data_IF_417030201942
#
_entry.id   IF_417030201942
#
_cell.length_a   1.000
_cell.length_b   1.000
_cell.length_c   1.000
_cell.angle_alpha   90.00
_cell.angle_beta   90.00
_cell.angle_gamma   90.00
#
_symmetry.space_group_name_H-M   'P 1'
#
loop_
_entity.id
_entity.type
_entity.pdbx_description
1 polymer ?
#
# COMPACT_ATOMS: atom_id res chain seq x y z
N UNK A 1 -25.31 17.27 -3.75
CA UNK A 1 -24.70 16.41 -2.66
C UNK A 1 -23.43 15.72 -2.79
N UNK A 2 -23.06 15.26 -1.32
CA UNK A 2 -21.59 14.57 -2.07
C UNK A 2 -21.34 13.61 -2.77
N UNK A 3 -20.21 13.71 -3.42
CA UNK A 3 -20.02 12.29 -4.78
C UNK A 3 -19.96 11.48 -3.94
N UNK A 4 -20.47 10.47 -4.86
CA UNK A 4 -19.80 8.42 -4.12
C UNK A 4 -19.17 7.85 -4.66
N UNK A 5 -18.59 7.81 -3.83
CA UNK A 5 -16.88 6.74 -5.13
C UNK A 5 -17.26 5.51 -5.08
N UNK A 6 -16.45 5.02 -5.84
CA UNK A 6 -16.40 3.68 -6.73
C UNK A 6 -15.63 2.53 -6.51
N UNK A 7 -15.82 1.32 -6.52
CA UNK A 7 -14.35 0.39 -6.45
C UNK A 7 -13.86 0.53 -7.98
N UNK A 8 -12.56 0.69 -8.01
CA UNK A 8 -11.71 0.31 -9.13
C UNK A 8 -11.18 -1.18 -8.94
N UNK A 9 -12.00 -1.55 -10.21
CA UNK A 9 -12.29 -3.21 -10.99
C UNK A 9 -11.48 -3.02 -12.11
N UNK A 10 -10.96 -4.20 -12.59
CA UNK A 10 -10.66 -4.58 -13.83
C UNK A 10 -10.11 -3.73 -14.50
N UNK A 11 -9.87 -2.10 -14.16
CA UNK A 11 -9.40 -0.97 -14.97
C UNK A 11 -10.25 0.05 -15.32
N UNK A 12 -11.33 0.34 -14.17
CA UNK A 12 -12.30 0.79 -14.44
C UNK A 12 -13.17 0.77 -13.13
N UNK A 13 -13.91 2.53 -12.89
CA UNK A 13 -14.90 2.62 -11.63
C UNK A 13 -16.10 1.85 -11.84
N UNK A 14 -16.50 1.16 -10.92
CA UNK A 14 -17.79 0.33 -10.98
C UNK A 14 -18.63 0.79 -9.46
N UNK A 15 -19.62 0.89 -9.53
CA UNK A 15 -20.41 0.75 -8.02
C UNK A 15 -20.11 -0.39 -7.68
N UNK A 16 -20.44 -0.41 -6.39
CA UNK A 16 -20.71 -1.64 -5.27
C UNK A 16 -21.94 -1.78 -5.48
N UNK A 17 -22.12 -3.35 -5.20
CA UNK A 17 -23.63 -3.75 -4.59
C UNK A 17 -23.65 -3.27 -3.41
N UNK A 18 -22.61 -3.31 -2.85
CA UNK A 18 -23.47 -3.24 -1.33
C UNK A 18 -24.19 -1.42 -0.87
N UNK A 19 -25.11 -1.63 -0.42
CA UNK A 19 -26.21 -0.36 -0.29
C UNK A 19 -25.45 0.64 1.39
N UNK A 20 -25.07 0.15 1.96
CA UNK A 20 -24.45 0.77 3.21
C UNK A 20 -23.09 1.60 2.38
N UNK A 21 -22.99 2.63 3.31
CA UNK A 21 -21.93 3.90 2.93
C UNK A 21 -21.45 4.07 4.10
N UNK A 22 -20.18 5.09 4.03
CA UNK A 22 -19.27 5.79 5.13
C UNK A 22 -19.37 7.00 4.46
N UNK A 23 -19.68 8.11 5.37
CA UNK A 23 -19.30 9.45 5.02
C UNK A 23 -17.59 9.90 5.02
N UNK A 24 -17.38 10.40 4.18
CA UNK A 24 -15.38 10.65 3.68
C UNK A 24 -15.67 12.40 4.80
N UNK A 25 -15.29 12.57 5.67
CA UNK A 25 -15.34 13.79 6.49
C UNK A 25 -13.79 14.27 6.33
N UNK A 26 -13.80 15.54 5.73
CA UNK A 26 -12.63 16.76 6.06
C UNK A 26 -12.16 16.59 7.27
N UNK A 27 -11.43 16.27 7.59
CA UNK A 27 -11.15 16.86 9.26
C UNK A 27 -10.67 18.58 9.56
N UNK A 28 -10.23 19.23 8.62
CA UNK A 28 -10.08 20.48 8.60
C UNK A 28 -11.03 21.18 9.26
N UNK A 29 -12.00 21.19 8.29
CA UNK A 29 -13.42 21.73 8.31
C UNK A 29 -14.87 21.11 8.79
N UNK A 30 -14.66 19.85 8.89
CA UNK A 30 -15.31 18.81 9.64
C UNK A 30 -16.84 18.50 8.56
N UNK A 31 -16.35 19.16 7.44
CA UNK A 31 -17.67 18.66 6.44
C UNK A 31 -17.35 17.05 5.52
N UNK A 32 -18.55 16.86 5.21
CA UNK A 32 -18.41 15.34 4.28
C UNK A 32 -18.16 16.31 2.70
N UNK A 33 -17.07 15.60 2.34
CA UNK A 33 -16.68 15.68 1.17
C UNK A 33 -16.53 14.55 0.38
N UNK A 34 -17.44 13.34 0.55
CA UNK A 34 -17.74 11.92 -0.69
C UNK A 34 -18.35 11.45 0.32
N UNK A 35 -18.80 10.17 -0.12
CA UNK A 35 -19.44 8.69 0.55
C UNK A 35 -18.68 7.75 -0.37
N UNK A 36 -18.39 6.84 0.63
CA UNK A 36 -17.60 5.82 0.48
C UNK A 36 -18.27 4.48 0.49
N UNK A 37 -18.61 3.72 -0.53
CA UNK A 37 -19.34 2.12 -0.08
C UNK A 37 -18.65 1.31 0.82
N UNK A 38 -19.21 0.16 1.60
CA UNK A 38 -19.25 -0.24 2.66
C UNK A 38 -19.21 -1.81 1.66
N UNK A 39 -18.25 -2.13 0.83
CA UNK A 39 -18.19 -3.12 -0.39
C UNK A 39 -18.46 -5.10 0.17
N UNK A 40 -19.44 -5.24 -0.16
CA UNK A 40 -20.09 -6.67 0.48
C UNK A 40 -18.91 -8.08 -0.62
N UNK A 41 -19.08 -9.00 0.08
CA UNK A 41 -18.60 -10.10 -1.01
C UNK A 41 -18.49 -10.19 -2.27
N UNK A 42 -19.51 -10.01 -2.72
CA UNK A 42 -19.46 -9.67 -4.66
C UNK A 42 -18.75 -8.89 -4.77
N UNK A 43 -18.61 -7.70 -4.66
CA UNK A 43 -17.37 -6.76 -4.42
C UNK A 43 -16.21 -7.21 -4.76
N UNK A 44 -15.63 -8.10 -3.30
CA UNK A 44 -14.67 -8.62 -3.35
C UNK A 44 -13.93 -9.64 -4.11
N UNK A 45 -15.31 -10.54 -4.47
CA UNK A 45 -14.91 -11.78 -5.37
C UNK A 45 -14.62 -11.12 -6.86
N UNK A 46 -15.26 -10.02 -7.44
CA UNK A 46 -15.31 -9.44 -8.73
C UNK A 46 -14.07 -9.14 -8.97
N UNK A 47 -13.23 -8.56 -7.92
CA UNK A 47 -12.19 -7.75 -7.57
C UNK A 47 -11.17 -8.61 -7.47
N UNK A 48 -11.30 -10.11 -6.83
CA UNK A 48 -9.95 -10.81 -6.79
C UNK A 48 -10.54 -12.13 -8.36
N UNK A 49 -11.85 -11.61 -8.80
CA UNK A 49 -12.02 -12.74 -9.94
C UNK A 49 -11.15 -12.09 -11.37
N UNK A 50 -10.83 -10.25 -11.74
CA UNK A 50 -10.21 -9.81 -12.16
C UNK A 50 -8.73 -9.88 -12.11
N UNK A 51 -8.37 -9.75 -10.77
CA UNK A 51 -7.06 -10.44 -10.01
C UNK A 51 -6.29 -11.25 -10.97
N UNK A 52 -7.26 -12.50 -10.93
CA UNK A 52 -6.76 -14.12 -10.77
C UNK A 52 -7.14 -14.29 -12.56
N UNK A 53 -7.71 -13.51 -13.50
CA UNK A 53 -7.47 -13.43 -14.71
C UNK A 53 -6.39 -12.74 -15.17
N UNK A 54 -6.34 -11.56 -14.59
CA UNK A 54 -4.95 -10.55 -14.97
C UNK A 54 -3.82 -11.56 -14.67
N UNK A 55 -3.86 -12.76 -13.91
CA UNK A 55 -2.34 -13.10 -13.17
C UNK A 55 -2.17 -14.10 -14.43
N UNK A 56 -2.73 -14.59 -15.39
CA UNK A 56 -2.42 -15.68 -15.88
C UNK A 56 -1.49 -15.16 -17.18
N UNK A 57 -1.74 -13.61 -17.34
CA UNK A 57 -0.51 -13.00 -18.11
C UNK A 57 0.28 -12.35 -17.45
N UNK A 58 0.24 -11.80 -16.59
CA UNK A 58 1.22 -10.52 -15.69
C UNK A 58 2.05 -11.56 -15.01
N UNK A 59 1.78 -12.61 -14.40
CA UNK A 59 2.82 -13.12 -13.12
C UNK A 59 3.78 -13.86 -14.97
N UNK A 60 3.68 -14.06 -15.92
CA UNK A 60 4.67 -14.49 -16.94
C UNK A 60 5.65 -13.49 -17.18
N UNK A 61 5.09 -11.95 -17.35
CA UNK A 61 6.05 -10.71 -18.03
C UNK A 61 7.15 -10.65 -17.49
N UNK A 62 8.25 -10.60 -18.13
CA UNK A 62 9.43 -10.42 -17.78
C UNK A 62 10.15 -9.27 -16.89
N UNK A 63 11.09 -9.49 -16.33
CA UNK A 63 11.55 -8.11 -15.34
C UNK A 63 11.76 -7.00 -16.57
N UNK A 64 12.11 -6.78 -17.41
CA UNK A 64 12.23 -5.76 -18.24
C UNK A 64 10.85 -5.35 -18.58
N UNK A 65 9.66 -6.02 -19.04
CA UNK A 65 8.14 -5.45 -19.05
C UNK A 65 7.52 -5.18 -17.71
N UNK A 66 7.74 -5.51 -16.52
CA UNK A 66 7.50 -5.02 -15.27
C UNK A 66 8.13 -3.43 -14.99
N UNK A 67 9.56 -3.66 -15.26
CA UNK A 67 10.01 -2.49 -14.84
C UNK A 67 9.91 -1.04 -15.97
N UNK A 68 9.67 -1.77 -17.18
CA UNK A 68 8.73 -1.01 -18.06
C UNK A 68 7.25 -0.06 -17.64
N UNK A 69 6.76 -0.60 -17.49
CA UNK A 69 5.51 -0.70 -16.47
C UNK A 69 5.53 0.11 -15.39
N UNK A 70 5.89 -0.28 -14.36
CA UNK A 70 6.78 0.67 -13.05
C UNK A 70 7.03 2.06 -12.85
N UNK A 71 8.03 2.11 -14.02
CA UNK A 71 9.00 3.54 -14.78
C UNK A 71 7.64 4.34 -14.90
N UNK A 72 6.94 3.81 -16.09
CA UNK A 72 5.88 5.08 -16.69
C UNK A 72 4.75 5.07 -15.80
N UNK A 73 4.41 4.15 -14.96
CA UNK A 73 3.50 4.50 -13.22
C UNK A 73 3.87 5.73 -12.62
N UNK A 74 5.58 5.76 -12.44
CA UNK A 74 5.66 6.63 -11.68
C UNK A 74 5.67 7.74 -12.43
N UNK A 75 5.93 7.92 -13.71
CA UNK A 75 6.00 9.19 -14.45
C UNK A 75 4.27 9.79 -14.49
N UNK A 76 3.56 8.79 -15.02
CA UNK A 76 2.54 9.22 -14.92
C UNK A 76 1.80 9.96 -13.80
N UNK A 77 2.19 8.80 -12.41
CA UNK A 77 1.76 9.73 -11.32
C UNK A 77 2.39 11.27 -11.12
N UNK A 78 3.97 11.35 -10.99
CA UNK A 78 4.41 12.38 -10.99
C UNK A 78 3.62 13.98 -12.01
N UNK A 79 3.08 13.28 -13.48
CA UNK A 79 2.63 14.48 -13.96
C UNK A 79 0.74 14.36 -13.59
N UNK A 80 0.62 13.30 -12.61
CA UNK A 80 -0.55 14.60 -11.93
C UNK A 80 -0.46 14.62 -10.48
N UNK A 81 0.56 14.88 -10.04
CA UNK A 81 0.62 15.22 -8.51
C UNK A 81 0.07 16.33 -7.96
N UNK A 82 -0.31 17.67 -8.63
CA UNK A 82 -1.13 18.00 -8.20
C UNK A 82 -2.96 17.57 -7.93
N UNK A 83 -3.52 16.40 -8.77
CA UNK A 83 -4.82 16.01 -8.42
C UNK A 83 -4.10 15.27 -7.01
N UNK A 84 -3.43 14.83 -7.63
CA UNK A 84 -2.93 13.67 -6.07
C UNK A 84 -2.80 14.14 -4.54
N UNK A 85 -2.47 15.13 -4.71
CA UNK A 85 -1.98 16.33 -3.17
C UNK A 85 -3.49 16.66 -3.33
N UNK A 86 -4.19 17.43 -4.20
CA UNK A 86 -5.58 18.05 -3.66
C UNK A 86 -6.31 16.48 -2.86
N UNK A 87 -6.61 15.65 -3.64
CA UNK A 87 -7.27 14.50 -3.34
C UNK A 87 -6.87 14.23 -2.04
N UNK A 88 -5.74 13.83 -1.77
CA UNK A 88 -5.43 13.61 -0.56
C UNK A 88 -5.51 14.90 0.78
N UNK A 89 -4.95 15.71 0.63
CA UNK A 89 -5.21 16.93 1.15
C UNK A 89 -6.85 17.59 1.34
N UNK A 90 -7.62 16.85 0.59
CA UNK A 90 -8.74 17.35 0.98
C UNK A 90 -9.76 16.07 2.04
N UNK A 91 -8.68 14.89 1.77
CA UNK A 91 -9.19 14.02 2.49
C UNK A 91 -8.58 13.54 3.97
N UNK A 92 -7.22 13.92 4.08
CA UNK A 92 -6.63 14.18 5.25
C UNK A 92 -6.28 15.47 6.03
N UNK A 93 -6.55 16.41 5.42
CA UNK A 93 -6.16 17.73 6.07
C UNK A 93 -4.89 18.22 6.08
N UNK A 94 -3.69 17.13 5.54
CA UNK A 94 -2.38 17.19 5.88
C UNK A 94 -1.94 18.37 4.60
N UNK A 95 -0.77 18.93 5.06
CA UNK A 95 -0.02 19.97 4.48
C UNK A 95 0.22 19.65 3.05
N UNK A 96 -0.53 20.33 1.80
CA UNK A 96 -0.01 20.16 0.61
C UNK A 96 1.42 20.00 0.13
N UNK A 97 2.52 20.93 1.18
CA UNK A 97 3.26 20.45 0.48
C UNK A 97 4.28 19.02 0.99
N UNK A 98 4.10 18.60 2.11
CA UNK A 98 4.15 17.70 2.88
C UNK A 98 3.67 16.24 1.95
N UNK A 99 2.60 16.56 1.53
CA UNK A 99 2.09 15.75 0.56
C UNK A 99 2.82 15.52 -0.63
N UNK A 100 3.57 16.71 -1.51
CA UNK A 100 3.93 16.85 -2.35
C UNK A 100 5.53 15.90 -2.45
N UNK A 101 5.70 16.48 -1.29
CA UNK A 101 7.16 15.84 -0.84
C UNK A 101 7.43 14.47 -0.67
N UNK A 102 6.69 14.07 0.91
CA UNK A 102 6.59 13.06 0.87
C UNK A 102 6.12 11.86 0.81
N UNK A 103 4.70 11.85 -0.08
CA UNK A 103 3.90 11.04 -0.28
C UNK A 103 4.31 10.72 -2.27
N UNK A 104 4.05 12.05 -2.83
CA UNK A 104 4.35 12.02 -4.43
C UNK A 104 5.58 11.58 -5.02
N UNK A 105 6.41 12.65 -4.41
CA UNK A 105 7.89 12.44 -4.99
C UNK A 105 8.95 10.84 -3.91
N UNK A 106 8.59 10.89 -3.29
CA UNK A 106 8.97 10.02 -2.16
C UNK A 106 8.17 8.22 -2.99
N UNK A 107 7.31 8.43 -2.93
CA UNK A 107 6.58 7.51 -3.63
C UNK A 107 7.28 7.07 -5.02
N UNK A 108 6.86 7.93 -6.54
CA UNK A 108 7.18 8.11 -6.98
C UNK A 108 8.61 7.57 -7.20
N UNK A 109 9.91 8.21 -6.27
CA UNK A 109 10.98 7.84 -6.24
C UNK A 109 11.16 5.87 -5.67
N UNK A 110 10.11 5.45 -4.97
CA UNK A 110 10.00 4.35 -4.30
C UNK A 110 9.94 3.47 -5.65
N UNK A 111 8.88 3.62 -6.73
CA UNK A 111 8.84 2.97 -7.82
C UNK A 111 9.28 2.75 -8.67
N UNK A 112 10.12 4.03 -8.96
CA UNK A 112 11.96 3.70 -9.59
C UNK A 112 12.65 2.79 -9.03
N UNK A 113 12.92 2.74 -7.63
CA UNK A 113 13.81 1.87 -7.01
C UNK A 113 13.17 0.52 -7.69
N UNK A 114 11.82 0.14 -7.40
CA UNK A 114 11.06 -1.47 -7.33
C UNK A 114 11.67 -1.77 -8.83
N UNK A 115 11.26 -0.90 -10.13
CA UNK A 115 11.03 -0.69 -11.12
C UNK A 115 12.66 -1.38 -11.53
N UNK A 116 13.63 -0.71 -10.98
CA UNK A 116 15.57 -1.30 -10.69
C UNK A 116 15.73 -2.97 -10.49
N UNK A 117 15.10 -2.89 -9.39
CA UNK A 117 14.90 -4.18 -8.41
C UNK A 117 14.37 -5.32 -8.95
N UNK A 118 13.23 -5.07 -10.15
CA UNK A 118 12.38 -5.82 -10.58
C UNK A 118 13.55 -7.04 -11.81
N UNK A 119 14.49 -6.38 -12.21
CA UNK A 119 15.89 -6.80 -12.73
C UNK A 119 16.79 -7.42 -11.84
N UNK A 120 16.87 -7.23 -10.64
CA UNK A 120 17.89 -8.03 -9.90
C UNK A 120 17.27 -9.38 -9.18
N UNK A 121 16.49 -9.67 -9.27
CA UNK A 121 15.42 -11.24 -8.80
C UNK A 121 16.65 -12.08 -8.69
N UNK A 122 17.59 -12.34 -8.28
CA UNK A 122 18.32 -13.47 -8.77
C UNK A 122 17.54 -14.98 -7.91
N UNK A 123 18.06 -16.23 -8.60
CA UNK A 123 18.02 -17.19 -8.40
C UNK A 123 19.23 -17.80 -7.77
N UNK A 124 19.52 -18.71 -7.42
CA UNK A 124 20.78 -19.62 -7.04
C UNK A 124 21.07 -20.54 -8.77
N UNK A 125 22.51 -20.54 -9.18
CA UNK A 125 23.13 -20.74 -10.41
C UNK A 125 22.49 -22.63 -9.98
N UNK A 126 22.63 -23.11 -11.18
CA UNK A 126 22.74 -24.63 -11.01
C UNK A 126 23.58 -25.35 -10.38
N UNK A 127 23.20 -26.76 -9.94
CA UNK A 127 24.44 -27.23 -9.02
C UNK A 127 23.75 -28.92 -9.10
N UNK A 128 24.40 -29.75 -9.20
CA UNK A 128 24.43 -31.34 -9.23
C UNK A 128 24.42 -32.09 -7.62
N UNK A 129 22.98 -32.01 -7.06
CA UNK A 129 22.66 -33.05 -5.45
C UNK A 129 22.40 -34.06 -6.27
N UNK A 130 22.05 -34.26 -6.97
CA UNK A 130 21.43 -35.81 -7.54
C UNK A 130 22.70 -35.85 -8.99
N UNK A 131 22.93 -37.13 -8.98
CA UNK A 131 23.69 -37.89 -10.99
C UNK A 131 22.88 -37.09 -11.95
N UNK A 132 22.98 -36.22 -12.37
CA UNK A 132 22.51 -35.95 -13.79
C UNK A 132 21.08 -35.15 -13.98
N UNK A 133 20.98 -34.45 -12.61
CA UNK A 133 20.03 -33.73 -12.40
C UNK A 133 20.58 -32.20 -11.82
N UNK A 134 20.66 -31.46 -12.72
CA UNK A 134 20.84 -30.21 -12.45
C UNK A 134 19.85 -29.60 -11.82
N UNK A 135 20.31 -28.46 -10.24
CA UNK A 135 19.11 -28.09 -10.21
C UNK A 135 19.48 -26.62 -9.92
N UNK A 136 18.54 -25.86 -9.70
CA UNK A 136 18.50 -24.68 -9.75
C UNK A 136 17.21 -23.89 -8.85
N UNK A 137 17.57 -22.43 -8.36
CA UNK A 137 16.35 -21.94 -7.74
C UNK A 137 16.16 -21.13 -8.74
N UNK A 138 14.25 -21.00 -8.72
CA UNK A 138 14.12 -19.79 -9.80
C UNK A 138 12.93 -18.78 -8.81
N UNK A 139 13.55 -17.53 -9.11
CA UNK A 139 11.83 -16.41 -8.44
C UNK A 139 10.44 -16.34 -8.79
N UNK A 140 9.40 -16.99 -8.48
CA UNK A 140 8.55 -17.04 -9.01
C UNK A 140 7.20 -15.80 -7.90
N UNK A 141 6.26 -15.25 -8.95
CA UNK A 141 5.21 -14.77 -8.08
C UNK A 141 4.04 -15.69 -7.20
N UNK A 142 3.81 -15.26 -6.29
CA UNK A 142 2.63 -15.50 -5.92
C UNK A 142 1.61 -15.60 -5.94
N UNK A 143 1.34 -15.16 -7.16
CA UNK A 143 -0.03 -14.91 -7.56
C UNK A 143 -0.58 -13.94 -7.61
N UNK A 144 -1.43 -13.58 -6.21
CA UNK A 144 -2.41 -12.86 -6.03
C UNK A 144 -2.35 -12.17 -4.83
N UNK A 145 -2.42 -11.24 -4.45
CA UNK A 145 -1.94 -10.85 -3.52
C UNK A 145 -3.05 -9.43 -2.87
N UNK A 146 -3.42 -10.42 -1.88
CA UNK A 146 -4.46 -8.67 -0.81
C UNK A 146 -3.89 -8.19 -0.12
N UNK A 147 -4.26 -6.70 -0.11
CA UNK A 147 -3.38 -5.33 0.57
C UNK A 147 -4.39 -4.56 1.45
N UNK A 148 -3.69 -4.61 2.60
CA UNK A 148 -4.72 -3.11 3.31
C UNK A 148 -3.44 -1.88 3.96
N UNK A 149 -4.29 -1.05 3.39
CA UNK A 149 -3.45 0.43 3.44
C UNK A 149 -3.76 1.49 4.63
N UNK A 150 -3.11 1.84 5.19
CA UNK A 150 -3.73 2.56 6.82
C UNK A 150 -3.83 4.01 5.95
N UNK A 151 -4.50 4.83 7.21
CA UNK A 151 -5.08 6.62 6.94
C UNK A 151 -3.96 7.54 7.27
N UNK A 152 -2.57 7.18 7.62
CA UNK A 152 -1.37 8.38 8.13
C UNK A 152 -0.85 8.61 7.29
N UNK A 153 -0.12 7.42 5.40
CA UNK A 153 0.02 7.96 5.01
C UNK A 153 -0.55 7.15 3.56
N UNK A 154 -2.08 7.77 3.30
CA UNK A 154 -2.32 6.75 2.27
C UNK A 154 -1.66 6.22 0.67
N UNK A 155 -1.12 7.30 0.04
CA UNK A 155 -1.11 7.17 -0.59
C UNK A 155 0.09 6.62 -1.18
N UNK A 156 1.33 7.08 0.30
CA UNK A 156 2.64 6.88 0.40
C UNK A 156 2.75 5.10 0.38
N UNK A 157 1.59 4.81 1.62
CA UNK A 157 1.45 3.25 1.58
C UNK A 157 1.06 2.16 0.91
N UNK A 158 -0.04 3.25 -0.28
CA UNK A 158 -0.20 2.28 -1.22
C UNK A 158 0.74 2.07 -2.28
N UNK A 159 1.59 2.92 -2.01
CA UNK A 159 2.28 2.57 -3.29
C UNK A 159 3.27 1.84 -2.83
N UNK A 160 3.86 1.60 -1.22
CA UNK A 160 4.91 0.66 -0.94
C UNK A 160 4.77 -0.56 -0.84
N UNK A 161 3.24 -0.78 -0.87
CA UNK A 161 2.88 -2.13 -1.24
C UNK A 161 2.37 -2.65 -2.84
N UNK A 162 1.94 -1.38 -3.77
CA UNK A 162 1.64 -1.98 -4.87
C UNK A 162 3.07 -2.27 -5.89
N UNK A 163 4.42 -1.26 -5.29
CA UNK A 163 5.26 -1.28 -6.09
C UNK A 163 6.30 -2.31 -6.00
N UNK A 164 6.62 -3.26 -4.74
CA UNK A 164 7.39 -4.32 -4.78
C UNK A 164 6.33 -5.60 -5.26
N UNK A 165 4.99 -5.30 -5.15
CA UNK A 165 4.14 -6.57 -6.01
C UNK A 165 4.24 -6.76 -7.08
N UNK A 166 4.18 -5.32 -8.03
CA UNK A 166 4.04 -5.57 -9.38
C UNK A 166 5.43 -5.78 -9.64
N UNK A 167 6.86 -5.07 -9.20
CA UNK A 167 7.96 -5.72 -9.70
C UNK A 167 8.40 -7.60 -9.63
N UNK A 168 7.49 -7.72 -8.62
CA UNK A 168 7.45 -9.57 -8.36
C UNK A 168 6.81 -9.95 -9.17
N UNK A 169 6.11 -9.15 -10.27
CA UNK A 169 5.11 -9.84 -11.08
C UNK A 169 3.65 -10.68 -10.56
N UNK A 170 3.42 -9.81 -9.43
CA UNK A 170 1.87 -10.24 -8.82
C UNK A 170 0.69 -9.61 -9.34
N UNK A 171 -0.41 -9.94 -8.99
CA UNK A 171 -1.81 -9.25 -9.27
C UNK A 171 -2.48 -8.63 -7.64
N UNK A 172 -2.56 -7.64 -8.02
CA UNK A 172 -2.92 -6.97 -6.39
C UNK A 172 -4.34 -6.47 -6.38
N UNK A 173 -5.57 -6.74 -5.43
CA UNK A 173 -6.55 -6.35 -4.56
C UNK A 173 -6.23 -5.25 -3.31
N UNK A 174 -6.31 -4.22 -3.82
CA UNK A 174 -5.91 -3.36 -2.05
C UNK A 174 -7.09 -2.66 -1.66
N UNK A 175 -7.56 -2.35 -0.64
CA UNK A 175 -8.36 -1.45 0.35
C UNK A 175 -7.34 -0.59 1.08
N UNK A 176 -7.31 0.64 0.45
CA UNK A 176 -7.85 1.61 1.44
C UNK A 176 -8.11 1.85 2.74
N UNK A 177 -7.76 3.02 3.43
CA UNK A 177 -8.79 3.17 4.71
C UNK A 177 -9.69 3.52 4.53
N UNK A 178 -10.80 3.14 5.13
CA UNK A 178 -11.99 3.95 5.12
C UNK A 178 -12.32 5.25 5.35
N UNK A 179 -11.71 6.24 5.59
CA UNK A 179 -11.56 7.43 6.09
C UNK A 179 -10.32 8.20 5.11
N UNK A 180 -9.60 7.21 4.31
CA UNK A 180 -8.89 7.99 3.62
C UNK A 180 -8.21 7.63 1.78
N UNK A 181 -9.68 6.96 1.09
CA UNK A 181 -9.68 6.34 0.16
C UNK A 181 -9.38 7.28 -1.22
N UNK A 182 -9.54 8.13 -1.30
CA UNK A 182 -9.30 9.41 -2.53
C UNK A 182 -8.49 9.39 -3.40
N UNK A 183 -7.53 9.34 -2.93
CA UNK A 183 -5.83 9.52 -3.13
C UNK A 183 -5.71 8.50 -3.69
N UNK A 184 -5.73 7.47 -2.87
CA UNK A 184 -5.88 5.76 -3.56
C UNK A 184 -6.57 5.75 -5.09
N UNK A 185 -7.74 5.71 -5.18
CA UNK A 185 -8.89 6.55 -5.98
C UNK A 185 -7.81 7.04 -7.39
N UNK A 186 -7.44 7.52 -7.24
CA UNK A 186 -6.72 8.63 -8.11
C UNK A 186 -5.53 8.09 -8.43
N UNK A 187 -4.48 7.46 -7.91
CA UNK A 187 -3.32 6.06 -8.07
C UNK A 187 -4.23 5.55 -8.71
N UNK A 188 -5.20 4.46 -8.61
CA UNK A 188 -5.70 3.60 -9.49
C UNK A 188 -6.32 3.48 -10.71
N UNK A 189 -7.01 4.86 -11.02
CA UNK A 189 -7.20 5.33 -11.77
C UNK A 189 -5.77 5.47 -13.19
N UNK A 190 -5.30 6.59 -12.83
CA UNK A 190 -3.66 6.72 -13.15
C UNK A 190 -3.21 5.32 -13.04
N UNK A 191 -3.10 4.44 -12.72
CA UNK A 191 -2.50 2.81 -12.89
C UNK A 191 -3.06 2.42 -13.80
N UNK A 192 -4.37 2.49 -14.48
CA UNK A 192 -5.03 1.72 -15.03
C UNK A 192 -5.07 2.31 -16.73
N UNK A 193 -4.32 3.61 -16.58
CA UNK A 193 -3.85 4.13 -18.09
C UNK A 193 -2.54 3.39 -18.53
N UNK A 194 -1.74 2.53 -17.54
CA UNK A 194 -0.29 2.46 -17.73
C UNK A 194 -0.54 0.66 -17.70
N UNK A 195 -0.87 -0.08 -16.65
CA UNK A 195 -0.99 -1.25 -16.73
C UNK A 195 -2.25 -2.19 -16.92
N UNK A 196 -2.07 -3.73 -17.29
CA UNK A 196 -3.29 -4.33 -18.18
C UNK A 196 -4.55 -4.22 -16.83
N UNK A 197 -5.59 -4.23 -17.67
CA UNK A 197 -6.62 -4.37 -16.74
C UNK A 197 -6.78 -5.30 -15.88
N UNK A 198 -6.85 -5.35 -14.62
CA UNK A 198 -6.90 -6.22 -13.53
C UNK A 198 -5.62 -6.22 -12.67
N UNK A 199 -4.93 -6.05 -13.19
CA UNK A 199 -3.36 -6.09 -12.06
C UNK A 199 -3.90 -5.53 -11.08
N UNK A 200 -4.17 -4.16 -11.02
CA UNK A 200 -4.53 -3.44 -9.73
C UNK A 200 -5.89 -2.99 -9.70
N UNK A 201 -6.94 -3.49 -8.47
CA UNK A 201 -7.77 -3.12 -8.60
C UNK A 201 -7.96 -3.13 -6.86
N UNK A 202 -8.97 -2.06 -6.61
CA UNK A 202 -8.98 -1.25 -5.71
C UNK A 202 -10.41 -1.40 -5.02
N UNK A 203 -11.16 -2.01 -3.51
CA UNK A 203 -12.23 -2.13 -2.93
C UNK A 203 -12.00 -1.23 -1.65
N UNK A 204 -13.12 -0.41 -1.37
CA UNK A 204 -13.38 0.31 -0.79
C UNK A 204 -14.75 -0.11 0.32
N UNK A 205 -14.36 0.02 1.85
CA UNK A 205 -14.80 -0.62 2.35
C UNK A 205 -14.16 -0.33 4.02
N UNK A 206 -15.07 -0.50 5.13
CA UNK A 206 -14.41 -0.52 6.28
C UNK A 206 -13.85 -1.35 6.67
N UNK A 207 -13.92 -2.51 8.01
CA UNK A 207 -13.04 -3.95 8.70
C UNK A 207 -13.75 -4.77 7.93
N UNK A 208 -15.37 -4.94 8.08
CA UNK A 208 -15.94 -6.05 7.66
C UNK A 208 -14.89 -6.53 6.18
N UNK A 209 -15.44 -5.43 5.21
CA UNK A 209 -14.54 -5.67 3.70
C UNK A 209 -13.29 -6.35 3.92
N UNK A 210 -12.43 -5.70 5.02
CA UNK A 210 -11.27 -5.88 5.41
C UNK A 210 -10.83 -7.17 5.80
N UNK A 211 -11.90 -7.80 6.00
CA UNK A 211 -11.98 -9.33 7.01
C UNK A 211 -12.14 -10.22 5.92
N UNK A 212 -13.56 -9.91 4.82
CA UNK A 212 -13.54 -10.31 3.71
C UNK A 212 -12.20 -10.65 2.41
N UNK A 213 -11.35 -9.61 2.43
CA UNK A 213 -10.71 -9.68 1.43
C UNK A 213 -9.68 -10.69 2.08
N UNK A 214 -9.10 -10.40 3.72
CA UNK A 214 -7.83 -11.07 4.01
C UNK A 214 -8.44 -12.34 4.04
N UNK A 215 -9.37 -13.14 4.32
CA UNK A 215 -10.24 -14.73 4.26
C UNK A 215 -9.89 -15.31 3.30
N UNK A 216 -10.75 -14.69 2.30
CA UNK A 216 -10.67 -14.98 0.89
C UNK A 216 -9.60 -16.22 0.03
N UNK A 217 -10.43 -16.71 -0.19
CA UNK A 217 -9.51 -18.37 -0.55
C UNK A 217 -8.21 -18.26 -1.78
N UNK A 218 -8.19 -17.10 -2.64
CA UNK A 218 -7.74 -16.25 -3.80
C UNK A 218 -6.29 -16.66 -3.53
N UNK A 219 -6.17 -15.20 -2.60
CA UNK A 219 -4.48 -14.64 -2.60
C UNK A 219 -3.56 -15.67 -1.78
N UNK A 220 -2.61 -15.48 -2.28
CA UNK A 220 -1.55 -16.51 -1.96
C UNK A 220 -0.70 -15.94 -0.61
N UNK A 221 -1.00 -14.62 -0.36
CA UNK A 221 -0.55 -13.61 0.79
C UNK A 221 -1.18 -12.48 0.76
N UNK A 222 -0.92 -11.86 1.98
CA UNK A 222 -1.77 -11.12 2.51
C UNK A 222 -0.86 -9.90 3.23
N UNK A 223 -0.79 -8.66 3.08
CA UNK A 223 -0.28 -7.33 3.61
C UNK A 223 -1.00 -6.45 3.92
N UNK A 224 -0.56 -6.20 5.19
CA UNK A 224 -1.49 -4.79 5.93
C UNK A 224 -0.51 -3.76 6.62
N UNK A 225 -0.76 -2.41 6.39
CA UNK A 225 0.02 -1.80 7.15
C UNK A 225 -0.79 -0.88 8.58
N UNK A 226 -1.07 -1.40 9.89
CA UNK A 226 -1.78 -0.80 9.91
C UNK A 226 -1.39 -0.89 11.71
N UNK A 227 -2.48 -0.82 12.60
CA UNK A 227 -2.31 -1.16 14.41
C UNK A 227 -2.46 -2.60 14.07
N UNK A 228 -1.72 -2.68 15.68
CA UNK A 228 -1.21 -4.21 16.07
C UNK A 228 -2.15 -5.07 16.20
N UNK A 229 -3.40 -4.63 16.66
CA UNK A 229 -4.50 -5.05 16.42
C UNK A 229 -5.30 -5.86 15.67
N UNK A 230 -5.45 -5.02 14.23
CA UNK A 230 -5.23 -5.08 12.73
C UNK A 230 -4.73 -6.20 12.33
N UNK A 231 -3.45 -5.77 12.11
CA UNK A 231 -1.94 -6.90 12.36
C UNK A 231 -2.67 -8.41 12.57
N UNK A 232 -2.78 -8.33 13.64
CA UNK A 232 -3.19 -9.85 14.70
C UNK A 232 -4.66 -10.35 14.05
N UNK A 233 -5.51 -9.68 13.65
CA UNK A 233 -6.54 -10.37 12.92
C UNK A 233 -6.56 -10.63 11.40
N UNK A 234 -5.25 -10.31 10.67
CA UNK A 234 -4.84 -10.69 9.33
C UNK A 234 -4.23 -12.18 9.88
N UNK A 235 -3.39 -11.98 10.55
CA UNK A 235 -2.62 -12.72 11.21
C UNK A 235 -2.92 -14.69 11.09
N UNK A 236 -4.22 -14.17 11.67
CA UNK A 236 -5.46 -15.22 12.58
C UNK A 236 -6.32 -15.85 11.20
N UNK A 237 -6.80 -14.64 10.06
CA UNK A 237 -7.08 -15.09 8.56
C UNK A 237 -6.15 -15.56 8.13
N UNK A 238 -4.90 -14.95 7.58
CA UNK A 238 -3.84 -16.05 6.86
C UNK A 238 -3.58 -17.44 7.56
N UNK A 239 -3.95 -17.27 8.30
CA UNK A 239 -3.18 -18.84 8.53
C UNK A 239 -4.35 -20.03 8.55
N UNK A 240 -5.68 -19.67 8.54
CA UNK A 240 -6.30 -20.57 7.48
C UNK A 240 -6.60 -21.61 6.25
N UNK A 241 -6.05 -19.98 5.80
CA UNK A 241 -5.35 -20.70 3.98
C UNK A 241 -4.00 -20.97 3.84
N UNK A 242 -3.28 -20.96 4.91
CA UNK A 242 -1.86 -20.88 4.82
C UNK A 242 -1.61 -19.79 4.31
N UNK A 243 -1.91 -18.60 3.88
CA UNK A 243 -0.98 -17.49 3.67
C UNK A 243 0.10 -16.98 3.90
N UNK A 244 0.96 -16.41 3.04
CA UNK A 244 2.02 -15.66 3.52
C UNK A 244 1.62 -14.41 3.78
N UNK A 245 2.02 -13.79 4.99
CA UNK A 245 1.61 -12.15 5.72
C UNK A 245 2.93 -11.44 5.45
N UNK A 246 2.63 -10.21 4.99
CA UNK A 246 3.45 -8.98 5.56
C UNK A 246 3.16 -7.72 6.08
N UNK A 247 3.22 -7.49 7.54
CA UNK A 247 2.69 -7.54 8.95
C UNK A 247 3.62 -5.88 8.95
N UNK A 248 3.18 -4.52 8.85
CA UNK A 248 3.69 -3.28 8.81
C UNK A 248 2.68 -2.54 10.01
N UNK A 249 3.76 -2.76 11.11
CA UNK A 249 2.72 -2.67 12.52
C UNK A 249 2.68 -1.05 13.05
N UNK A 250 2.12 -0.52 14.18
CA UNK A 250 2.90 0.76 14.85
C UNK A 250 3.57 0.36 15.95
N UNK A 251 4.54 1.45 16.34
CA UNK A 251 5.12 1.28 17.17
C UNK A 251 5.38 2.17 18.34
N UNK A 252 6.73 1.84 19.35
CA UNK A 252 7.15 3.30 20.20
C UNK A 252 8.78 3.19 19.94
N UNK A 253 8.55 3.76 19.31
CA UNK A 253 10.31 3.91 18.52
C UNK A 253 11.19 4.60 19.90
N UNK A 254 11.76 4.29 20.61
CA UNK A 254 13.37 5.13 21.14
C UNK A 254 14.18 6.07 20.83
N UNK A 255 14.32 7.13 21.13
CA UNK A 255 15.75 8.22 20.87
C UNK A 255 16.34 7.46 22.01
N UNK A 256 17.91 7.37 22.27
CA UNK A 256 18.76 7.15 22.86
C UNK A 256 19.44 8.35 22.90
N UNK A 257 19.89 8.80 24.13
CA UNK A 257 20.83 10.26 24.18
C UNK A 257 21.53 9.94 25.63
N UNK A 258 23.14 9.67 24.93
CA UNK A 258 24.05 9.83 25.49
C UNK A 258 24.89 10.69 25.99
N UNK A 259 26.06 10.78 27.19
CA UNK A 259 26.45 11.93 27.62
C UNK A 259 27.08 12.34 26.86
N UNK A 260 27.74 11.89 25.74
CA UNK A 260 28.27 12.69 24.64
C UNK A 260 27.81 13.23 23.48
N UNK A 261 26.08 13.55 23.31
CA UNK A 261 25.28 13.60 22.20
C UNK A 261 25.78 15.35 22.18
N UNK A 262 25.30 15.80 21.04
CA UNK A 262 24.66 16.94 20.78
C UNK A 262 23.52 17.26 21.42
N UNK A 263 23.36 17.81 22.78
CA UNK A 263 21.56 17.47 23.18
C UNK A 263 21.47 18.97 22.38
N UNK A 264 21.29 20.30 22.16
CA UNK A 264 20.78 20.70 21.18
C UNK A 264 19.88 20.31 19.94
N UNK A 265 20.87 19.85 18.72
CA UNK A 265 20.82 19.23 18.12
C UNK A 265 19.94 17.87 18.14
N UNK A 266 20.10 17.44 19.03
CA UNK A 266 18.75 16.05 19.81
C UNK A 266 17.63 16.68 19.82
N UNK A 267 17.54 17.81 20.77
CA UNK A 267 16.53 18.35 20.97
C UNK A 267 15.77 18.65 19.81
N UNK A 268 16.55 19.43 18.53
CA UNK A 268 15.68 20.16 17.56
C UNK A 268 15.33 18.69 16.66
N UNK A 269 15.62 17.61 16.81
CA UNK A 269 15.75 16.15 15.73
C UNK A 269 14.52 15.81 16.58
N UNK A 270 14.20 15.49 17.55
CA UNK A 270 13.27 15.18 18.74
C UNK A 270 12.02 15.60 18.54
N UNK A 271 12.17 17.03 18.42
CA UNK A 271 10.41 17.66 18.22
C UNK A 271 9.88 17.48 16.65
N UNK A 272 11.44 17.49 15.79
CA UNK A 272 10.98 17.31 14.35
C UNK A 272 10.23 15.86 14.01
N UNK A 273 11.14 14.91 14.76
CA UNK A 273 10.46 13.16 14.40
C UNK A 273 9.63 12.76 15.11
N UNK A 274 9.48 13.53 16.81
CA UNK A 274 7.96 13.70 17.43
C UNK A 274 6.83 14.17 16.95
N UNK A 275 6.51 15.25 16.45
CA UNK A 275 5.60 15.92 15.74
C UNK A 275 5.42 15.72 14.61
N UNK A 276 6.28 15.34 13.36
CA UNK A 276 6.18 14.71 11.72
C UNK A 276 4.60 14.54 11.97
N UNK A 277 3.72 14.76 10.39
CA UNK A 277 2.58 14.52 10.26
C UNK A 277 1.85 14.28 11.23
N UNK A 278 1.99 15.63 12.74
CA UNK A 278 0.72 15.75 13.77
C UNK A 278 1.30 14.54 14.54
N UNK A 279 2.16 14.20 14.66
CA UNK A 279 2.63 12.51 15.25
C UNK A 279 2.01 11.19 15.20
N UNK A 280 1.37 11.38 13.84
CA UNK A 280 0.70 9.93 13.32
C UNK A 280 1.66 9.17 12.02
N UNK A 281 2.99 8.93 13.04
CA UNK A 281 4.09 8.21 12.10
C UNK A 281 4.20 6.78 12.91
N UNK A 282 3.93 5.53 12.22
CA UNK A 282 4.85 3.90 12.84
C UNK A 282 5.72 4.40 13.63
N UNK A 283 6.60 5.22 12.95
CA UNK A 283 8.41 5.31 13.42
C UNK A 283 8.94 6.80 14.14
N UNK A 284 7.72 7.43 14.26
CA UNK A 284 7.28 8.48 15.11
C UNK A 284 8.54 8.41 16.67
N UNK A 285 9.32 9.20 16.95
CA UNK A 285 10.21 9.33 18.43
C UNK A 285 9.36 9.28 19.43
N UNK A 286 8.30 8.33 20.45
CA UNK A 286 7.91 8.87 21.26
C UNK A 286 8.18 8.33 22.60
N UNK A 287 9.30 7.36 22.45
CA UNK A 287 10.10 7.70 23.98
C UNK A 287 11.33 7.91 23.86
N UNK A 288 11.91 8.89 24.83
CA UNK A 288 12.98 9.63 25.19
C UNK A 288 13.87 8.98 26.34
N UNK A 289 14.88 7.97 26.36
CA UNK A 289 15.83 7.54 26.85
C UNK A 289 17.20 8.34 27.30
N UNK A 290 17.15 9.28 28.12
CA UNK A 290 18.61 10.28 28.19
C UNK A 290 19.26 9.69 29.31
N UNK A 291 20.15 9.20 29.03
CA UNK A 291 22.07 9.11 30.04
C UNK A 291 21.64 9.95 31.38
N UNK A 292 22.07 9.50 32.60
CA UNK A 292 22.14 10.58 33.82
C UNK A 292 22.93 11.50 33.53
N UNK A 293 23.31 11.16 33.16
CA UNK A 293 25.00 11.92 33.38
C UNK A 293 24.62 13.19 32.21
N UNK A 294 23.72 13.12 30.74
CA UNK A 294 23.75 14.03 29.94
C UNK A 294 22.72 15.59 30.25
#
# INVERSE_FOLDING_TARGET
MAETLQNFINGRFVAAHAQDTIEIVNPFNGKVVATSPVSDERDVDAAFEAASTAATTWNKATPAERQEALLKLADALQAHKDELVDAQHRNTGQPRAQIASEEVDAGTDNLRFFAGAARTLEGRAATEYMSEHPSYTRREPVGVVAQVAPWNYPLLMGIWKIGPALAAGNTIVLKPSDTTPESTLVLARIAGEVLPAGVLNVVLGDAQTGELLTTHHVPGMVSITGSVRAGQAVARSAAQGLKRTHLELGGKAPALVFADADLERAAEQLVQYGTFNAGQDCTAVTRVLVEESA
#
